data_IF_966441816633
#
_entry.id   IF_966441816633
#
_cell.length_a   1.000
_cell.length_b   1.000
_cell.length_c   1.000
_cell.angle_alpha   90.00
_cell.angle_beta   90.00
_cell.angle_gamma   90.00
#
_symmetry.space_group_name_H-M   'P 1'
#
loop_
_entity.id
_entity.type
_entity.pdbx_description
1 polymer ?
2 non-polymer ?
3 non-polymer ?
4 water ?
#
# COMPACT_ATOMS: atom_id res chain seq x y z
N UNK A 1 -26.99 -16.81 -1.16
CA UNK A 1 -26.59 -15.44 -0.72
C UNK A 1 -25.27 -15.05 -1.36
N UNK A 2 -25.01 -13.76 -1.35
CA UNK A 2 -23.71 -13.27 -1.84
C UNK A 2 -23.37 -12.05 -1.06
N UNK A 3 -22.07 -11.97 -0.72
CA UNK A 3 -21.58 -10.93 0.14
C UNK A 3 -20.59 -9.99 -0.58
N UNK A 4 -20.33 -8.86 0.06
CA UNK A 4 -19.31 -7.94 -0.44
C UNK A 4 -17.93 -8.61 -0.56
N UNK A 5 -17.20 -8.29 -1.62
CA UNK A 5 -15.82 -8.72 -1.74
C UNK A 5 -14.94 -7.60 -1.29
N UNK A 6 -14.23 -7.78 -0.21
CA UNK A 6 -13.40 -6.75 0.38
C UNK A 6 -11.98 -7.22 0.50
N UNK A 7 -11.03 -6.37 0.15
CA UNK A 7 -9.59 -6.69 0.23
C UNK A 7 -8.96 -5.66 1.16
N UNK A 8 -8.17 -6.16 2.09
CA UNK A 8 -7.46 -5.34 3.06
C UNK A 8 -6.03 -5.03 2.55
N UNK A 9 -5.69 -3.75 2.52
CA UNK A 9 -4.36 -3.32 2.11
C UNK A 9 -3.81 -2.42 3.24
N UNK A 10 -2.62 -2.74 3.74
CA UNK A 10 -1.95 -1.93 4.73
C UNK A 10 -0.79 -1.19 4.12
N UNK A 11 -0.58 0.02 4.63
CA UNK A 11 0.48 0.93 4.10
C UNK A 11 1.53 1.09 5.22
N UNK A 12 2.72 0.59 4.94
CA UNK A 12 3.85 0.53 5.90
C UNK A 12 4.97 1.42 5.47
N UNK A 13 5.87 1.72 6.39
CA UNK A 13 7.10 2.40 6.10
C UNK A 13 7.37 3.45 7.15
N UNK A 14 8.58 4.04 7.07
CA UNK A 14 9.02 5.02 8.06
C UNK A 14 8.18 6.28 7.96
N UNK A 15 8.18 7.00 9.09
CA UNK A 15 7.56 8.31 9.14
C UNK A 15 8.17 9.23 8.07
N UNK A 16 7.32 10.09 7.52
CA UNK A 16 7.66 11.10 6.52
C UNK A 16 7.85 10.54 5.10
N UNK A 17 7.53 9.27 4.90
CA UNK A 17 7.63 8.69 3.57
C UNK A 17 6.50 9.08 2.64
N UNK A 18 5.38 9.45 3.24
CA UNK A 18 4.18 9.85 2.51
C UNK A 18 3.00 8.93 2.63
N UNK A 19 2.96 8.09 3.65
CA UNK A 19 1.89 7.11 3.81
C UNK A 19 0.51 7.79 3.92
N UNK A 20 0.37 8.76 4.79
CA UNK A 20 -0.92 9.37 4.97
C UNK A 20 -1.32 10.18 3.76
N UNK A 21 -0.33 10.81 3.11
CA UNK A 21 -0.61 11.52 1.88
C UNK A 21 -1.10 10.56 0.81
N UNK A 22 -0.50 9.37 0.72
CA UNK A 22 -0.85 8.39 -0.28
C UNK A 22 -2.27 7.87 -0.05
N UNK A 23 -2.58 7.50 1.19
CA UNK A 23 -3.90 6.98 1.50
C UNK A 23 -4.97 8.05 1.27
N UNK A 24 -4.67 9.28 1.70
CA UNK A 24 -5.63 10.37 1.48
C UNK A 24 -5.85 10.60 -0.01
N UNK A 25 -4.78 10.56 -0.81
CA UNK A 25 -4.94 10.79 -2.24
C UNK A 25 -5.91 9.79 -2.83
N UNK A 26 -5.81 8.52 -2.42
CA UNK A 26 -6.76 7.48 -2.90
C UNK A 26 -8.15 7.62 -2.30
N UNK A 27 -8.26 8.07 -1.04
CA UNK A 27 -9.56 8.29 -0.36
C UNK A 27 -10.32 9.45 -0.92
N UNK A 28 -9.69 10.46 -1.53
CA UNK A 28 -10.33 11.76 -1.82
C UNK A 28 -11.59 11.59 -2.63
N UNK A 29 -11.61 10.68 -3.58
CA UNK A 29 -12.83 10.47 -4.40
C UNK A 29 -14.05 10.04 -3.56
N UNK A 30 -13.81 9.51 -2.35
CA UNK A 30 -14.92 9.07 -1.51
C UNK A 30 -15.34 10.13 -0.46
N UNK A 31 -14.64 11.24 -0.42
CA UNK A 31 -14.97 12.28 0.56
C UNK A 31 -16.43 12.71 0.48
N UNK A 32 -17.05 12.91 1.63
CA UNK A 32 -18.51 13.13 1.78
C UNK A 32 -19.05 11.94 2.58
N UNK A 33 -20.25 11.49 2.22
CA UNK A 33 -20.95 10.50 3.03
C UNK A 33 -20.10 9.24 3.25
N UNK A 34 -19.38 8.73 2.25
CA UNK A 34 -18.73 7.43 2.43
C UNK A 34 -17.51 7.51 3.30
N UNK A 35 -16.60 8.44 3.00
CA UNK A 35 -15.47 8.57 3.87
C UNK A 35 -15.91 8.90 5.34
N UNK A 36 -17.01 9.62 5.51
CA UNK A 36 -17.44 9.96 6.86
C UNK A 36 -17.90 8.71 7.64
N UNK A 37 -18.32 7.68 6.95
CA UNK A 37 -18.78 6.48 7.65
C UNK A 37 -17.63 5.86 8.48
N UNK A 38 -16.36 6.08 8.10
CA UNK A 38 -15.24 5.52 8.85
C UNK A 38 -14.29 6.58 9.43
N UNK A 39 -14.79 7.80 9.62
CA UNK A 39 -13.99 8.89 10.12
C UNK A 39 -13.51 8.47 11.50
N UNK A 40 -12.26 8.70 11.79
CA UNK A 40 -11.75 8.34 13.10
C UNK A 40 -11.60 6.82 13.29
N UNK A 41 -11.81 5.98 12.25
CA UNK A 41 -11.44 4.57 12.32
C UNK A 41 -10.08 4.48 11.71
N UNK A 42 -9.58 3.26 11.88
CA UNK A 42 -8.32 2.79 11.50
C UNK A 42 -8.09 2.68 9.92
N UNK A 43 -9.14 2.76 9.16
CA UNK A 43 -9.13 2.48 7.74
C UNK A 43 -10.19 3.34 7.08
N UNK A 44 -10.20 3.34 5.75
CA UNK A 44 -11.41 3.80 4.96
C UNK A 44 -11.65 2.75 3.91
N UNK A 45 -12.82 2.87 3.31
CA UNK A 45 -13.24 1.98 2.27
C UNK A 45 -13.38 2.71 0.93
N UNK A 46 -12.97 2.08 -0.15
CA UNK A 46 -13.23 2.61 -1.50
C UNK A 46 -13.57 1.49 -2.40
N UNK A 47 -14.71 1.58 -3.06
CA UNK A 47 -15.10 0.55 -4.03
C UNK A 47 -14.50 0.86 -5.39
N UNK A 48 -13.98 -0.14 -6.05
CA UNK A 48 -13.48 -0.05 -7.43
C UNK A 48 -14.10 -1.18 -8.21
N UNK A 49 -14.13 -1.01 -9.51
CA UNK A 49 -14.54 -2.08 -10.41
C UNK A 49 -13.40 -2.49 -11.23
N UNK A 50 -12.88 -3.66 -11.03
CA UNK A 50 -11.75 -4.12 -11.81
C UNK A 50 -12.27 -4.57 -13.13
N UNK A 51 -11.39 -4.57 -14.14
CA UNK A 51 -11.74 -5.16 -15.44
C UNK A 51 -12.42 -6.51 -15.33
N UNK A 52 -13.43 -6.73 -16.18
CA UNK A 52 -14.31 -7.86 -16.11
C UNK A 52 -15.46 -7.60 -15.13
N UNK A 53 -15.77 -6.34 -14.85
CA UNK A 53 -16.82 -5.90 -13.97
C UNK A 53 -16.81 -6.63 -12.61
N UNK A 54 -15.64 -6.65 -12.03
CA UNK A 54 -15.38 -7.29 -10.75
C UNK A 54 -15.43 -6.18 -9.69
N UNK A 55 -16.52 -6.11 -8.94
CA UNK A 55 -16.64 -5.09 -7.90
C UNK A 55 -15.95 -5.53 -6.61
N UNK A 56 -15.06 -4.71 -6.13
CA UNK A 56 -14.40 -4.98 -4.85
C UNK A 56 -14.24 -3.73 -4.06
N UNK A 57 -14.37 -3.90 -2.77
CA UNK A 57 -14.13 -2.77 -1.86
C UNK A 57 -12.74 -2.93 -1.24
N UNK A 58 -11.95 -1.91 -1.34
CA UNK A 58 -10.64 -1.88 -0.72
C UNK A 58 -10.75 -1.24 0.65
N UNK A 59 -10.20 -1.93 1.65
CA UNK A 59 -10.14 -1.41 3.02
C UNK A 59 -8.67 -1.04 3.27
N UNK A 60 -8.42 0.24 3.33
CA UNK A 60 -7.08 0.77 3.28
C UNK A 60 -6.69 1.26 4.66
N UNK A 61 -5.60 0.70 5.22
CA UNK A 61 -5.14 1.00 6.56
C UNK A 61 -3.83 1.77 6.54
N UNK A 62 -3.83 2.96 7.10
CA UNK A 62 -2.61 3.78 7.32
C UNK A 62 -2.17 3.45 8.72
N UNK A 63 -0.93 3.04 8.93
CA UNK A 63 -0.41 2.76 10.28
C UNK A 63 -0.18 4.01 11.12
N UNK A 64 -0.39 5.22 10.60
CA UNK A 64 -0.18 6.37 11.39
C UNK A 64 1.27 6.52 11.77
N UNK A 65 1.51 6.76 13.05
CA UNK A 65 2.85 6.91 13.58
C UNK A 65 3.41 5.62 14.13
N UNK A 66 2.80 4.49 13.94
CA UNK A 66 3.26 3.18 14.50
C UNK A 66 4.65 2.90 13.98
N UNK A 67 5.50 2.41 14.86
CA UNK A 67 6.85 1.93 14.53
C UNK A 67 6.83 0.42 14.37
N UNK A 68 7.96 -0.14 13.93
CA UNK A 68 8.09 -1.55 13.71
C UNK A 68 7.75 -2.37 14.95
N UNK A 69 8.16 -1.90 16.10
CA UNK A 69 7.89 -2.61 17.36
C UNK A 69 6.62 -2.14 18.07
N UNK A 70 5.73 -1.42 17.41
CA UNK A 70 4.48 -0.98 18.09
C UNK A 70 3.57 -2.09 18.44
N UNK A 71 2.96 -2.06 19.66
CA UNK A 71 2.19 -3.22 20.09
C UNK A 71 0.79 -3.16 19.55
N UNK A 72 0.43 -2.12 18.75
CA UNK A 72 -0.83 -2.01 18.02
C UNK A 72 -0.66 -2.44 16.57
N UNK A 73 0.58 -2.68 16.11
CA UNK A 73 0.83 -2.92 14.68
C UNK A 73 0.11 -4.15 14.19
N UNK A 74 -0.12 -5.15 15.05
CA UNK A 74 -0.72 -6.42 14.59
C UNK A 74 -2.06 -6.22 13.96
N UNK A 75 -2.90 -5.34 14.49
CA UNK A 75 -4.20 -5.24 13.89
C UNK A 75 -4.14 -4.67 12.47
N UNK A 76 -3.06 -3.94 12.16
CA UNK A 76 -2.89 -3.40 10.84
C UNK A 76 -2.41 -4.45 9.84
N UNK A 77 -1.44 -5.27 10.25
CA UNK A 77 -0.76 -6.17 9.35
C UNK A 77 -1.44 -7.55 9.26
N UNK A 78 -1.90 -8.09 10.39
CA UNK A 78 -2.64 -9.36 10.26
C UNK A 78 -3.89 -9.19 9.39
N UNK A 79 -4.12 -10.16 8.54
CA UNK A 79 -5.22 -10.08 7.62
C UNK A 79 -5.01 -9.24 6.38
N UNK A 80 -3.87 -8.56 6.27
CA UNK A 80 -3.63 -7.68 5.12
C UNK A 80 -3.30 -8.54 3.92
N UNK A 81 -4.15 -8.50 2.91
CA UNK A 81 -3.95 -9.22 1.68
C UNK A 81 -2.96 -8.51 0.76
N UNK A 82 -2.84 -7.21 0.89
CA UNK A 82 -1.85 -6.42 0.18
C UNK A 82 -1.09 -5.60 1.18
N UNK A 83 0.19 -5.37 0.91
CA UNK A 83 1.06 -4.58 1.76
C UNK A 83 1.82 -3.62 0.85
N UNK A 84 1.75 -2.33 1.15
CA UNK A 84 2.59 -1.36 0.47
C UNK A 84 3.77 -1.03 1.35
N UNK A 85 4.98 -1.21 0.83
CA UNK A 85 6.21 -0.82 1.52
C UNK A 85 6.59 0.54 0.91
N UNK A 86 6.30 1.60 1.63
CA UNK A 86 6.47 2.96 1.10
C UNK A 86 7.78 3.56 1.58
N UNK A 87 8.52 4.15 0.66
CA UNK A 87 9.68 4.97 1.02
C UNK A 87 9.63 6.28 0.24
N UNK A 88 10.43 7.23 0.68
CA UNK A 88 10.62 8.51 0.00
C UNK A 88 11.86 8.41 -0.86
N UNK A 89 11.72 8.56 -2.18
CA UNK A 89 12.88 8.37 -3.07
C UNK A 89 14.04 9.36 -2.79
N UNK A 90 13.78 10.40 -2.02
CA UNK A 90 14.83 11.35 -1.60
C UNK A 90 15.42 11.10 -0.20
N UNK A 91 14.99 10.03 0.48
CA UNK A 91 15.43 9.72 1.84
C UNK A 91 15.97 8.33 1.91
N UNK A 92 17.28 8.18 1.85
CA UNK A 92 17.85 6.86 1.78
C UNK A 92 17.50 5.98 2.97
N UNK A 93 17.50 6.49 4.17
CA UNK A 93 17.22 5.64 5.32
C UNK A 93 15.82 5.05 5.24
N UNK A 94 14.87 5.80 4.65
CA UNK A 94 13.51 5.27 4.55
C UNK A 94 13.49 4.06 3.66
N UNK A 95 14.35 4.00 2.66
CA UNK A 95 14.47 2.84 1.80
C UNK A 95 15.18 1.70 2.52
N UNK A 96 16.32 2.00 3.15
CA UNK A 96 17.05 0.96 3.86
C UNK A 96 16.19 0.26 4.90
N UNK A 97 15.41 1.03 5.65
CA UNK A 97 14.60 0.46 6.71
C UNK A 97 13.48 -0.42 6.23
N UNK A 98 13.15 -0.37 4.94
CA UNK A 98 12.12 -1.30 4.45
C UNK A 98 12.50 -2.76 4.60
N UNK A 99 13.79 -3.11 4.65
CA UNK A 99 14.15 -4.48 4.97
C UNK A 99 13.56 -4.91 6.31
N UNK A 100 13.62 -4.05 7.28
CA UNK A 100 13.10 -4.31 8.62
C UNK A 100 11.60 -4.33 8.68
N UNK A 101 10.93 -3.47 7.91
CA UNK A 101 9.46 -3.59 7.77
C UNK A 101 9.11 -4.91 7.15
N UNK A 102 9.84 -5.30 6.12
CA UNK A 102 9.51 -6.54 5.43
C UNK A 102 9.76 -7.73 6.32
N UNK A 103 10.72 -7.70 7.27
CA UNK A 103 10.89 -8.77 8.20
C UNK A 103 9.63 -9.00 8.98
N UNK A 104 8.95 -7.93 9.41
CA UNK A 104 7.70 -8.12 10.14
C UNK A 104 6.63 -8.75 9.27
N UNK A 105 6.53 -8.29 8.01
CA UNK A 105 5.57 -8.89 7.09
C UNK A 105 5.84 -10.37 6.88
N UNK A 106 7.10 -10.76 6.71
CA UNK A 106 7.40 -12.17 6.56
C UNK A 106 7.04 -12.98 7.79
N UNK A 107 7.27 -12.42 8.96
CA UNK A 107 6.94 -13.15 10.17
C UNK A 107 5.42 -13.36 10.24
N UNK A 108 4.65 -12.29 10.02
CA UNK A 108 3.19 -12.43 10.03
C UNK A 108 2.72 -13.39 8.97
N UNK A 109 3.28 -13.34 7.77
CA UNK A 109 2.91 -14.23 6.65
C UNK A 109 3.14 -15.69 7.01
N UNK A 110 4.32 -15.95 7.58
CA UNK A 110 4.65 -17.33 7.92
C UNK A 110 3.70 -17.84 9.01
N UNK A 111 3.47 -17.05 10.03
CA UNK A 111 2.56 -17.45 11.15
C UNK A 111 1.15 -17.70 10.65
N UNK A 112 0.69 -16.79 9.81
CA UNK A 112 -0.69 -16.83 9.29
C UNK A 112 -0.87 -17.81 8.16
N UNK A 113 0.22 -18.30 7.57
CA UNK A 113 0.24 -19.19 6.40
C UNK A 113 -0.43 -18.50 5.16
N UNK A 114 -0.08 -17.23 5.00
CA UNK A 114 -0.57 -16.41 3.92
C UNK A 114 0.56 -15.96 3.03
N UNK A 115 0.22 -15.50 1.87
CA UNK A 115 1.24 -14.94 0.97
C UNK A 115 0.64 -13.62 0.44
N UNK A 116 0.71 -12.54 1.27
CA UNK A 116 0.19 -11.27 0.80
C UNK A 116 0.93 -10.79 -0.44
N UNK A 117 0.27 -9.98 -1.23
CA UNK A 117 0.92 -9.25 -2.31
C UNK A 117 1.65 -8.09 -1.69
N UNK A 118 2.96 -8.01 -1.91
CA UNK A 118 3.80 -6.94 -1.37
C UNK A 118 4.28 -6.06 -2.49
N UNK A 119 4.01 -4.76 -2.41
CA UNK A 119 4.39 -3.75 -3.38
C UNK A 119 5.44 -2.85 -2.81
N UNK A 120 6.49 -2.56 -3.57
CA UNK A 120 7.46 -1.54 -3.22
C UNK A 120 7.03 -0.23 -3.86
N UNK A 121 6.82 0.77 -3.05
CA UNK A 121 6.28 2.04 -3.51
C UNK A 121 7.24 3.16 -3.26
N UNK A 122 7.91 3.61 -4.31
CA UNK A 122 8.78 4.77 -4.22
C UNK A 122 7.95 6.00 -4.43
N UNK A 123 7.68 6.71 -3.32
CA UNK A 123 6.88 7.89 -3.34
C UNK A 123 7.74 9.13 -3.55
N UNK A 124 7.07 10.23 -3.91
CA UNK A 124 7.70 11.54 -4.22
C UNK A 124 8.37 11.52 -5.56
N UNK A 125 7.80 10.82 -6.55
CA UNK A 125 8.42 10.78 -7.89
C UNK A 125 8.41 12.14 -8.55
N UNK A 126 7.61 13.09 -8.07
CA UNK A 126 7.67 14.47 -8.54
C UNK A 126 9.04 15.09 -8.23
N UNK A 127 9.78 14.52 -7.28
CA UNK A 127 11.13 14.93 -6.90
C UNK A 127 12.19 14.07 -7.50
N UNK A 128 11.91 13.46 -8.66
CA UNK A 128 12.84 12.52 -9.27
C UNK A 128 14.25 13.09 -9.45
N UNK A 129 14.34 14.38 -9.77
CA UNK A 129 15.66 15.00 -10.05
C UNK A 129 16.51 15.16 -8.75
N UNK A 130 15.92 14.88 -7.60
CA UNK A 130 16.65 14.92 -6.34
C UNK A 130 16.66 13.59 -5.63
N UNK A 131 16.31 12.54 -6.34
CA UNK A 131 16.24 11.20 -5.70
C UNK A 131 17.63 10.74 -5.24
N UNK A 132 17.62 10.00 -4.16
CA UNK A 132 18.83 9.42 -3.57
C UNK A 132 18.76 7.89 -3.60
N UNK A 133 17.68 7.31 -4.14
CA UNK A 133 17.58 5.93 -4.48
C UNK A 133 17.39 5.86 -5.99
N UNK A 134 18.40 5.33 -6.72
CA UNK A 134 18.24 5.21 -8.19
C UNK A 134 17.25 4.10 -8.55
N UNK A 135 16.60 4.23 -9.75
CA UNK A 135 15.63 3.19 -10.12
C UNK A 135 16.24 1.81 -10.08
N UNK A 136 17.51 1.70 -10.44
CA UNK A 136 18.09 0.37 -10.49
C UNK A 136 18.17 -0.27 -9.12
N UNK A 137 18.41 0.53 -8.09
CA UNK A 137 18.50 0.04 -6.72
C UNK A 137 17.10 -0.44 -6.24
N UNK A 138 16.09 0.40 -6.51
CA UNK A 138 14.69 0.00 -6.24
C UNK A 138 14.36 -1.33 -6.96
N UNK A 139 14.69 -1.44 -8.25
CA UNK A 139 14.27 -2.66 -8.95
C UNK A 139 15.05 -3.87 -8.48
N UNK A 140 16.30 -3.72 -8.03
CA UNK A 140 17.01 -4.81 -7.45
C UNK A 140 16.30 -5.31 -6.20
N UNK A 141 15.86 -4.41 -5.33
CA UNK A 141 15.14 -4.84 -4.09
C UNK A 141 13.84 -5.59 -4.48
N UNK A 142 13.16 -5.10 -5.51
CA UNK A 142 11.95 -5.81 -6.00
C UNK A 142 12.29 -7.17 -6.49
N UNK A 143 13.36 -7.30 -7.30
CA UNK A 143 13.71 -8.59 -7.85
C UNK A 143 14.06 -9.59 -6.77
N UNK A 144 14.81 -9.14 -5.77
CA UNK A 144 15.23 -10.05 -4.70
C UNK A 144 14.07 -10.68 -3.95
N UNK A 145 12.95 -9.94 -3.89
CA UNK A 145 11.85 -10.37 -3.01
C UNK A 145 10.52 -10.63 -3.67
N UNK A 146 10.48 -10.42 -4.98
CA UNK A 146 9.27 -10.56 -5.76
C UNK A 146 8.24 -9.45 -5.54
N UNK A 147 8.67 -8.24 -5.26
CA UNK A 147 7.68 -7.18 -5.03
C UNK A 147 7.12 -6.64 -6.32
N UNK A 148 5.90 -6.11 -6.30
CA UNK A 148 5.33 -5.32 -7.35
C UNK A 148 6.03 -3.91 -7.21
N UNK A 149 6.39 -3.31 -8.34
CA UNK A 149 7.12 -2.06 -8.33
C UNK A 149 6.25 -0.91 -8.69
N UNK A 150 6.32 0.16 -7.93
CA UNK A 150 5.55 1.38 -8.21
C UNK A 150 6.37 2.58 -7.88
N UNK A 151 6.24 3.61 -8.73
CA UNK A 151 6.79 4.96 -8.48
C UNK A 151 5.63 5.91 -8.54
N UNK A 152 5.34 6.62 -7.47
CA UNK A 152 4.13 7.38 -7.38
C UNK A 152 4.43 8.75 -6.79
N UNK A 153 3.46 9.68 -6.88
CA UNK A 153 3.48 10.89 -6.10
C UNK A 153 2.16 11.07 -5.42
N UNK A 154 2.17 10.96 -4.12
CA UNK A 154 0.97 11.23 -3.31
C UNK A 154 0.56 12.66 -3.43
N UNK A 155 1.52 13.59 -3.65
CA UNK A 155 1.21 15.04 -3.73
C UNK A 155 0.42 15.31 -4.94
N UNK A 156 0.83 14.78 -6.08
CA UNK A 156 0.20 15.09 -7.31
C UNK A 156 -0.75 14.08 -7.85
N UNK A 157 -0.75 12.91 -7.25
CA UNK A 157 -1.58 11.84 -7.68
C UNK A 157 -0.96 10.90 -8.69
N UNK A 158 0.22 11.23 -9.23
CA UNK A 158 0.81 10.40 -10.28
C UNK A 158 0.87 8.93 -9.85
N UNK A 159 0.19 8.08 -10.61
CA UNK A 159 0.26 6.63 -10.50
C UNK A 159 -0.35 6.08 -9.21
N UNK A 160 -1.00 6.90 -8.42
CA UNK A 160 -1.52 6.42 -7.14
C UNK A 160 -2.71 5.47 -7.34
N UNK A 161 -3.72 5.90 -8.07
CA UNK A 161 -4.87 5.03 -8.34
C UNK A 161 -4.39 3.73 -8.96
N UNK A 162 -3.48 3.83 -9.93
CA UNK A 162 -3.01 2.60 -10.59
C UNK A 162 -2.26 1.69 -9.65
N UNK A 163 -1.54 2.22 -8.65
CA UNK A 163 -0.89 1.38 -7.68
C UNK A 163 -1.91 0.57 -6.92
N UNK A 164 -2.90 1.22 -6.32
CA UNK A 164 -3.90 0.47 -5.57
C UNK A 164 -4.68 -0.48 -6.46
N UNK A 165 -5.03 -0.06 -7.66
CA UNK A 165 -5.79 -0.93 -8.57
C UNK A 165 -5.01 -2.15 -8.93
N UNK A 166 -3.72 -2.01 -9.26
CA UNK A 166 -2.89 -3.14 -9.61
C UNK A 166 -2.68 -4.10 -8.49
N UNK A 167 -2.51 -3.58 -7.27
CA UNK A 167 -2.36 -4.43 -6.09
C UNK A 167 -3.65 -5.22 -5.87
N UNK A 168 -4.80 -4.52 -5.93
CA UNK A 168 -6.07 -5.23 -5.80
C UNK A 168 -6.22 -6.34 -6.80
N UNK A 169 -5.94 -6.05 -8.07
CA UNK A 169 -6.06 -7.08 -9.09
C UNK A 169 -5.14 -8.25 -8.83
N UNK A 170 -3.88 -7.97 -8.43
CA UNK A 170 -2.92 -9.03 -8.16
C UNK A 170 -3.32 -9.86 -6.94
N UNK A 171 -3.95 -9.29 -5.95
CA UNK A 171 -4.45 -10.05 -4.80
C UNK A 171 -5.40 -11.14 -5.34
N UNK A 172 -6.20 -10.80 -6.33
CA UNK A 172 -7.17 -11.73 -6.97
C UNK A 172 -6.56 -12.51 -8.12
N UNK A 173 -5.25 -12.47 -8.29
CA UNK A 173 -4.60 -13.30 -9.28
C UNK A 173 -4.68 -12.76 -10.68
N UNK A 174 -4.93 -11.47 -10.88
CA UNK A 174 -5.06 -10.86 -12.15
C UNK A 174 -3.93 -9.88 -12.43
N UNK A 175 -3.21 -10.03 -13.52
CA UNK A 175 -2.21 -9.04 -13.94
C UNK A 175 -2.89 -8.12 -14.92
N UNK A 176 -3.04 -6.85 -14.61
CA UNK A 176 -3.74 -5.93 -15.50
C UNK A 176 -2.84 -5.58 -16.71
N UNK A 177 -3.40 -5.59 -17.91
CA UNK A 177 -2.67 -5.26 -19.12
C UNK A 177 -2.95 -3.80 -19.39
N UNK A 178 -1.94 -2.96 -19.52
CA UNK A 178 -2.20 -1.53 -19.79
C UNK A 178 -1.35 -0.90 -20.90
X LIG B 1 1.21 9.55 8.49
X LIG C 1 3.87 9.75 6.64
X LIG C 1 4.54 8.59 5.96
X LIG C 1 2.37 9.58 6.83
X LIG C 1 4.59 10.19 7.90
X LIG C 1 3.10 12.18 5.22
X LIG C 1 4.06 10.97 5.56
X LIG C 1 2.01 11.76 4.30
X LIG C 1 2.77 12.87 6.49
X LIG C 1 4.05 13.08 4.33
X LIG C 1 5.34 13.57 4.84
X LIG C 1 5.72 14.84 4.06
X LIG C 1 6.00 14.50 2.71
X LIG C 1 4.57 15.78 4.04
X LIG C 1 5.18 17.11 3.99
X LIG C 1 4.00 15.72 2.67
X LIG C 1 3.44 16.89 2.19
X LIG C 1 5.21 15.29 1.86
X LIG C 1 4.85 14.49 0.71
X LIG C 1 4.10 13.29 0.80
X LIG C 1 3.99 12.74 -0.46
X LIG C 1 4.70 13.60 -1.26
X LIG C 1 4.96 13.53 -2.64
X LIG C 1 4.54 12.64 -3.47
X LIG C 1 5.76 14.53 -3.13
X LIG C 1 6.26 15.53 -2.38
X LIG C 1 7.00 16.47 -2.97
X LIG C 1 6.02 15.66 -1.06
X LIG C 1 5.24 14.66 -0.56
X LIG C 1 4.73 18.55 4.75
X LIG C 1 5.32 18.54 6.13
X LIG C 1 3.23 18.45 4.61
X LIG C 1 5.14 19.70 3.83
#
# INVERSE_FOLDING_TARGET
GSHMRQLKIVVLGDGASGKTSLTTCFAQETFGKQYKQTIGLDFFLRRITLPGNLNVTLQIWDIGGQTIGGKMLDKYIYGAQGVLLVYDITNYQSFENLEDWYTVVKKVSEESETQPLVALVGNKIDLEHMRTIKPEKHLRFCQENGFSSHFVSAKTGDSVFLCFQKVAAEILGIKLNK
MG MG
G3D PB O1B O2B O3B PA O3A O1A O2A O5' C5' C4' O4' C3' O3' C2' O2' C1' N9 C8 N7 C5 C6 O6 N1 C2 N2 N3 C4 P1 O4P O5P O6P
#
